data_IF_680391101593
#
_entry.id   IF_680391101593
#
_cell.length_a   1.000
_cell.length_b   1.000
_cell.length_c   1.000
_cell.angle_alpha   90.00
_cell.angle_beta   90.00
_cell.angle_gamma   90.00
#
_symmetry.space_group_name_H-M   'P 1'
#
loop_
_entity.id
_entity.type
_entity.pdbx_description
1 polymer ?
#
# COMPACT_ATOMS: atom_id res chain seq x y z
N UNK A 1 17.89 -18.82 9.36
CA UNK A 1 18.20 -18.78 8.33
C UNK A 1 17.72 -17.69 7.34
N UNK A 2 17.93 -16.30 7.03
CA UNK A 2 17.94 -16.08 5.86
C UNK A 2 18.57 -16.29 4.56
N UNK A 3 18.09 -16.25 3.32
CA UNK A 3 18.90 -16.44 2.39
C UNK A 3 20.13 -15.11 2.19
N UNK A 4 20.67 -15.23 1.10
CA UNK A 4 22.03 -14.20 0.71
C UNK A 4 20.79 -13.15 -0.28
N UNK A 5 21.59 -11.93 0.04
CA UNK A 5 21.16 -10.53 -0.99
C UNK A 5 22.47 -11.02 -2.14
N UNK A 6 21.88 -10.83 -3.40
CA UNK A 6 22.79 -10.79 -4.13
C UNK A 6 22.44 -9.41 -5.36
N UNK A 7 23.16 -9.03 -6.00
CA UNK A 7 22.75 -8.29 -6.68
C UNK A 7 23.89 -8.83 -8.36
N UNK A 8 22.60 -8.83 -9.26
CA UNK A 8 23.23 -9.20 -10.98
C UNK A 8 24.01 -10.72 -10.32
N UNK A 9 23.35 -11.40 -9.44
CA UNK A 9 23.84 -12.94 -9.84
C UNK A 9 24.89 -13.07 -8.29
N UNK A 10 26.15 -11.57 -8.29
CA UNK A 10 27.01 -11.99 -7.55
C UNK A 10 26.02 -11.60 -5.97
N UNK A 11 26.86 -12.27 -4.92
CA UNK A 11 26.63 -11.69 -3.20
C UNK A 11 26.95 -10.30 -2.86
N UNK A 12 25.73 -9.33 -2.98
CA UNK A 12 26.00 -8.38 -2.21
C UNK A 12 27.22 -7.92 -1.24
N UNK A 13 28.37 -7.13 -1.54
CA UNK A 13 29.15 -6.88 -0.28
C UNK A 13 30.18 -5.17 -0.40
N UNK A 14 30.37 -4.92 0.36
CA UNK A 14 31.01 -3.41 0.15
C UNK A 14 32.45 -3.69 -0.60
N UNK A 15 33.02 -4.54 -0.28
CA UNK A 15 34.52 -4.67 -0.96
C UNK A 15 34.17 -4.86 -2.62
N UNK A 16 33.12 -5.41 -3.00
CA UNK A 16 32.82 -5.39 -4.53
C UNK A 16 32.09 -4.16 -5.21
N UNK A 17 31.86 -3.54 -4.36
CA UNK A 17 31.21 -2.17 -4.62
C UNK A 17 30.11 -2.37 -5.43
N UNK A 18 29.00 -3.36 -5.16
CA UNK A 18 27.92 -3.49 -5.36
C UNK A 18 26.66 -3.52 -4.19
N UNK A 19 27.27 -2.58 -3.05
CA UNK A 19 26.18 -2.19 -1.95
C UNK A 19 25.76 -1.44 -2.20
N UNK A 20 24.00 -1.16 -2.34
CA UNK A 20 22.78 -0.50 -1.96
C UNK A 20 22.52 -0.36 -0.98
N UNK A 21 21.98 0.81 -0.20
CA UNK A 21 21.42 1.04 0.54
C UNK A 21 19.87 1.06 0.29
N UNK A 22 19.17 0.55 1.07
CA UNK A 22 17.59 0.61 1.30
C UNK A 22 17.19 2.28 1.16
N UNK A 23 17.74 3.32 2.15
CA UNK A 23 17.76 4.89 1.74
C UNK A 23 18.06 5.19 0.35
N UNK A 24 18.74 4.31 -0.62
CA UNK A 24 19.05 5.14 -1.98
C UNK A 24 17.95 4.76 -2.44
N UNK A 25 17.64 2.87 -2.45
CA UNK A 25 16.46 2.65 -3.18
C UNK A 25 15.18 3.27 -3.19
N UNK A 26 15.10 3.85 -1.37
CA UNK A 26 13.38 4.66 -1.34
C UNK A 26 13.42 6.18 -1.66
N UNK A 27 14.76 6.61 -2.55
CA UNK A 27 14.86 7.98 -3.46
C UNK A 27 14.64 7.25 -4.99
N UNK A 28 14.29 6.26 -5.16
CA UNK A 28 13.49 5.56 -6.50
C UNK A 28 12.45 4.87 -6.74
N UNK A 29 11.89 4.10 -5.46
CA UNK A 29 10.90 3.29 -5.23
C UNK A 29 10.32 3.13 -4.46
N UNK A 30 9.07 3.18 -4.44
CA UNK A 30 8.11 3.20 -3.11
C UNK A 30 8.22 2.27 -2.00
N UNK A 31 8.16 2.18 -0.35
CA UNK A 31 8.38 1.59 0.48
C UNK A 31 7.45 -0.13 0.32
N UNK A 32 5.94 0.41 -0.26
CA UNK A 32 5.84 -1.03 -0.76
C UNK A 32 6.24 -1.46 -1.95
N UNK A 33 6.81 -0.97 -3.18
CA UNK A 33 7.62 -1.81 -3.92
C UNK A 33 8.39 -2.62 -3.51
N UNK A 34 9.59 -2.00 -2.60
CA UNK A 34 10.11 -2.71 -2.07
C UNK A 34 10.00 -3.43 -1.50
N UNK A 35 9.09 -3.25 -0.36
CA UNK A 35 8.75 -4.72 0.43
C UNK A 35 7.91 -5.75 -0.51
N UNK A 36 7.26 -5.37 -1.30
CA UNK A 36 6.13 -6.52 -2.17
C UNK A 36 7.80 -7.23 -3.19
N UNK A 37 9.10 -6.65 -3.64
CA UNK A 37 9.95 -7.02 -3.90
C UNK A 37 10.52 -8.49 -3.06
N UNK A 38 10.82 -8.30 -1.87
CA UNK A 38 11.25 -8.99 -0.73
C UNK A 38 10.79 -10.02 -0.63
N UNK A 39 9.18 -9.45 -0.48
CA UNK A 39 8.22 -10.95 0.05
C UNK A 39 8.08 -11.51 -1.21
N UNK A 40 8.03 -11.37 -2.52
CA UNK A 40 8.22 -12.19 -3.33
C UNK A 40 9.24 -13.14 -3.55
N UNK A 41 10.18 -13.36 -2.62
CA UNK A 41 11.09 -14.13 -2.42
C UNK A 41 10.95 -15.14 -1.06
N UNK A 42 10.73 -16.15 -1.24
CA UNK A 42 10.90 -17.32 0.02
C UNK A 42 12.22 -16.41 1.14
N UNK A 43 12.17 -16.59 2.29
CA UNK A 43 12.58 -15.89 3.11
C UNK A 43 13.84 -17.13 3.08
N UNK A 44 14.30 -18.29 3.18
CA UNK A 44 15.02 -19.05 3.34
C UNK A 44 15.77 -19.02 2.00
N UNK A 45 15.12 -18.59 0.67
CA UNK A 45 16.17 -18.33 -0.55
C UNK A 45 16.99 -17.56 -0.69
N UNK A 46 18.11 -17.06 -1.65
CA UNK A 46 18.76 -15.80 -2.18
C UNK A 46 17.74 -14.63 -2.57
N UNK A 47 18.13 -13.90 -2.30
CA UNK A 47 17.21 -12.62 -3.15
C UNK A 47 18.34 -11.76 -4.28
N UNK A 48 17.87 -12.08 -5.26
CA UNK A 48 18.51 -11.17 -6.39
C UNK A 48 17.71 -10.26 -6.71
N UNK A 49 18.90 -9.00 -6.05
CA UNK A 49 18.53 -7.49 -6.79
C UNK A 49 18.53 -7.23 -7.98
N UNK A 50 17.85 -6.86 -8.68
CA UNK A 50 17.96 -6.20 -9.88
C UNK A 50 16.76 -5.55 -10.13
N UNK A 51 17.19 -4.38 -11.02
CA UNK A 51 16.39 -3.26 -11.92
C UNK A 51 14.70 -3.47 -12.14
N UNK A 52 14.66 -4.84 -12.88
CA UNK A 52 14.13 -5.95 -13.57
C UNK A 52 13.04 -5.98 -12.62
N UNK A 53 13.14 -6.93 -11.58
CA UNK A 53 12.76 -7.09 -10.55
C UNK A 53 11.94 -6.28 -9.99
N UNK A 54 12.44 -5.47 -9.40
CA UNK A 54 11.90 -4.50 -8.71
C UNK A 54 10.76 -3.54 -9.58
N UNK A 55 11.28 -2.81 -10.62
CA UNK A 55 10.17 -2.39 -11.83
C UNK A 55 8.77 -3.60 -11.54
N UNK A 56 9.15 -5.49 -11.93
CA UNK A 56 8.18 -5.87 -11.64
C UNK A 56 7.53 -5.85 -10.83
N UNK A 57 8.12 -6.01 -9.14
CA UNK A 57 7.22 -5.84 -8.58
C UNK A 57 6.41 -4.15 -8.32
N UNK A 58 7.26 -3.06 -8.35
CA UNK A 58 6.34 -1.59 -9.07
C UNK A 58 4.55 -2.11 -9.84
N UNK A 59 4.48 -2.92 -10.76
CA UNK A 59 3.99 -3.27 -11.43
C UNK A 59 2.71 -4.22 -11.08
N UNK A 60 3.72 -5.23 -10.00
CA UNK A 60 2.53 -5.81 -9.04
C UNK A 60 1.66 -4.91 -8.05
N UNK A 61 2.53 -3.86 -7.31
CA UNK A 61 1.61 -2.71 -6.42
C UNK A 61 0.60 -1.99 -7.68
N UNK A 62 0.87 -1.27 -8.38
CA UNK A 62 0.27 -0.86 -9.30
C UNK A 62 -1.19 -1.87 -9.80
N UNK A 63 -0.77 -3.10 -9.78
CA UNK A 63 -1.89 -3.80 -10.07
C UNK A 63 -2.91 -4.00 -9.21
N UNK A 64 -2.36 -4.56 -7.80
CA UNK A 64 -3.15 -4.29 -6.56
C UNK A 64 -4.09 -3.24 -6.27
N UNK A 65 -3.33 -2.03 -6.90
CA UNK A 65 -3.97 -0.95 -6.27
C UNK A 65 -4.98 -0.24 -7.13
N UNK A 66 -4.79 -0.60 -8.49
CA UNK A 66 -5.78 -0.57 -9.40
C UNK A 66 -6.94 -1.26 -9.42
N UNK A 67 -6.84 -2.34 -8.84
CA UNK A 67 -8.26 -3.38 -8.26
C UNK A 67 -9.20 -3.11 -7.73
N UNK A 68 -8.45 -2.43 -6.43
CA UNK A 68 -8.54 -1.42 -5.14
C UNK A 68 -9.64 -0.28 -5.70
N UNK A 69 -9.21 -0.16 -6.25
CA UNK A 69 -9.83 1.52 -6.70
C UNK A 69 -11.54 1.10 -7.56
N UNK A 70 -11.26 0.40 -9.01
CA UNK A 70 -12.03 -0.58 -9.46
C UNK A 70 -13.38 -0.92 -8.06
N UNK A 71 -12.73 -1.74 -7.19
CA UNK A 71 -13.62 -1.98 -5.79
C UNK A 71 -14.57 -1.02 -5.03
N UNK A 72 -14.04 0.15 -4.91
CA UNK A 72 -13.82 1.25 -3.79
C UNK A 72 -15.49 1.87 -4.79
N UNK A 73 -14.91 2.06 -6.61
CA UNK A 73 -16.09 2.86 -7.56
C UNK A 73 -17.28 1.83 -7.50
N UNK A 74 -16.97 0.33 -7.48
CA UNK A 74 -18.28 -0.36 -7.68
C UNK A 74 -19.13 -0.25 -6.31
N UNK A 75 -18.24 -0.09 -5.00
CA UNK A 75 -19.05 -0.05 -3.80
C UNK A 75 -19.69 0.93 -3.44
N UNK A 76 -18.93 2.15 -3.92
CA UNK A 76 -19.75 3.61 -4.34
C UNK A 76 -20.92 3.58 -4.77
N UNK A 77 -20.89 2.80 -6.24
CA UNK A 77 -21.98 2.54 -7.13
C UNK A 77 -23.36 2.14 -6.38
N UNK A 78 -23.10 0.77 -5.89
CA UNK A 78 -24.24 0.28 -5.02
C UNK A 78 -24.55 1.14 -3.47
N UNK A 79 -23.93 1.71 -2.86
CA UNK A 79 -24.60 2.74 -1.94
C UNK A 79 -25.07 3.96 -2.84
N UNK A 80 -24.64 4.56 -3.72
CA UNK A 80 -25.48 5.72 -4.57
C UNK A 80 -27.07 5.01 -5.16
N UNK A 81 -27.11 3.51 -5.68
CA UNK A 81 -28.49 3.28 -6.28
C UNK A 81 -29.25 3.04 -4.61
N UNK A 82 -28.86 2.54 -3.79
CA UNK A 82 -29.28 2.44 -2.18
C UNK A 82 -29.58 0.62 -2.48
N UNK A 83 -28.90 -0.07 -3.10
CA UNK A 83 -28.86 -1.23 -3.17
C UNK A 83 -28.03 -2.17 -1.81
N UNK A 84 -28.21 -1.43 -0.58
CA UNK A 84 -27.47 -1.74 1.16
C UNK A 84 -28.51 -2.14 1.80
N UNK A 85 -28.05 -3.26 2.71
CA UNK A 85 -29.32 -2.96 3.69
C UNK A 85 -29.06 -1.86 4.65
N UNK A 86 -29.92 -1.54 5.74
CA UNK A 86 -30.00 -0.69 6.40
C UNK A 86 -28.92 -1.01 7.38
N UNK A 87 -28.09 -1.74 8.29
CA UNK A 87 -26.93 -2.34 8.85
C UNK A 87 -25.64 -1.80 8.43
N UNK A 88 -25.88 -1.52 7.07
CA UNK A 88 -24.20 -1.21 6.62
C UNK A 88 -24.47 -0.51 5.75
N UNK A 89 -25.54 0.30 5.88
CA UNK A 89 -25.59 2.00 4.94
C UNK A 89 -24.96 3.13 5.66
N UNK A 90 -24.60 3.12 7.23
CA UNK A 90 -24.00 4.13 7.77
C UNK A 90 -22.63 4.29 7.21
N UNK A 91 -21.97 2.92 6.43
CA UNK A 91 -20.55 2.74 6.33
C UNK A 91 -20.22 4.00 4.81
N UNK A 92 -21.43 3.97 4.21
CA UNK A 92 -21.56 5.53 2.83
C UNK A 92 -20.91 6.49 3.63
N UNK A 93 -21.21 6.73 4.55
CA UNK A 93 -20.94 8.34 5.43
C UNK A 93 -19.64 8.07 6.11
N UNK A 94 -18.57 7.34 5.77
CA UNK A 94 -17.70 7.28 6.52
C UNK A 94 -16.48 7.54 5.78
N UNK A 95 -15.39 8.25 6.10
CA UNK A 95 -14.01 8.64 5.26
C UNK A 95 -13.39 7.33 4.84
N UNK A 96 -12.37 6.90 4.16
CA UNK A 96 -11.49 5.87 3.58
C UNK A 96 -11.07 5.58 5.01
N UNK A 97 -9.92 6.22 5.68
CA UNK A 97 -9.81 5.46 6.89
C UNK A 97 -11.07 5.27 7.97
N UNK A 98 -11.78 6.29 7.86
CA UNK A 98 -12.85 5.13 9.21
C UNK A 98 -13.71 3.88 8.71
N UNK A 99 -13.69 3.81 7.67
CA UNK A 99 -14.18 2.49 6.46
C UNK A 99 -13.11 1.41 6.59
N UNK A 100 -11.70 1.71 6.08
CA UNK A 100 -10.72 0.92 6.60
C UNK A 100 -10.36 0.31 7.75
N UNK A 101 -10.58 1.19 9.33
CA UNK A 101 -10.66 0.41 10.58
C UNK A 101 -12.20 -0.34 11.03
N UNK A 102 -13.24 0.24 10.76
CA UNK A 102 -14.33 -0.63 10.33
C UNK A 102 -14.41 -1.77 10.34
N UNK A 103 -13.91 -2.02 8.80
CA UNK A 103 -13.76 -2.86 7.97
C UNK A 103 -12.65 -3.82 9.32
N UNK A 104 -11.78 -4.01 9.31
CA UNK A 104 -11.15 -4.41 10.54
C UNK A 104 -11.92 -4.97 11.71
N UNK A 105 -12.83 -4.14 12.15
CA UNK A 105 -13.18 -4.91 13.32
C UNK A 105 -14.81 -5.94 12.89
N UNK A 106 -14.82 -5.87 11.64
CA UNK A 106 -15.78 -6.74 11.13
C UNK A 106 -15.54 -8.22 10.99
N UNK A 107 -16.63 -8.87 11.08
CA UNK A 107 -16.75 -10.53 11.19
C UNK A 107 -17.09 -11.26 9.68
N UNK A 108 -16.47 -10.51 8.67
CA UNK A 108 -17.17 -10.51 7.11
C UNK A 108 -16.56 -11.93 6.75
N UNK A 109 -16.52 -12.94 7.67
CA UNK A 109 -15.90 -14.69 7.01
C UNK A 109 -16.98 -15.44 5.94
N UNK A 110 -18.14 -14.93 5.94
CA UNK A 110 -19.40 -15.50 5.42
C UNK A 110 -19.83 -15.11 3.96
N UNK A 111 -18.63 -15.06 3.26
CA UNK A 111 -18.79 -14.29 1.95
C UNK A 111 -19.57 -15.60 0.82
N UNK A 112 -20.95 -15.27 0.38
CA UNK A 112 -21.03 -16.39 -0.71
C UNK A 112 -20.34 -16.44 -1.99
N UNK A 113 -19.44 -15.53 -2.09
CA UNK A 113 -18.68 -15.40 -3.46
C UNK A 113 -17.20 -16.43 -3.18
N UNK A 114 -17.88 -17.96 -4.19
CA UNK A 114 -16.56 -18.75 -3.76
C UNK A 114 -15.13 -18.11 -4.23
N UNK A 115 -15.15 -17.61 -5.43
CA UNK A 115 -13.99 -17.29 -5.81
C UNK A 115 -13.02 -16.26 -4.13
N UNK A 116 -14.05 -15.20 -3.74
CA UNK A 116 -12.78 -15.10 -2.28
C UNK A 116 -12.65 -15.95 -1.61
N UNK A 117 -13.31 -17.07 -1.18
CA UNK A 117 -13.37 -18.06 -0.12
C UNK A 117 -12.02 -18.95 -0.71
N UNK A 118 -11.99 -19.14 -1.74
CA UNK A 118 -10.89 -19.69 -2.43
C UNK A 118 -9.45 -19.01 -1.99
N UNK A 119 -9.69 -17.69 -2.53
CA UNK A 119 -8.30 -16.92 -2.68
C UNK A 119 -8.09 -16.79 -1.28
N UNK A 120 -8.71 -16.41 0.06
CA UNK A 120 -8.67 -16.26 1.42
C UNK A 120 -7.85 -17.78 1.87
N UNK A 121 -8.72 -18.59 1.33
CA UNK A 121 -8.14 -19.98 1.87
C UNK A 121 -6.91 -20.61 1.15
N UNK A 122 -6.14 -20.59 -0.37
CA UNK A 122 -5.66 -20.68 -0.47
C UNK A 122 -3.41 -19.33 0.03
N UNK A 123 -4.32 -18.68 0.40
CA UNK A 123 -3.32 -17.45 0.98
C UNK A 123 -3.16 -17.61 2.24
N UNK A 124 -3.89 -18.15 3.21
CA UNK A 124 -3.52 -18.73 4.77
C UNK A 124 -3.02 -19.80 4.45
N UNK A 125 -3.49 -20.84 3.37
CA UNK A 125 -2.66 -22.33 3.31
C UNK A 125 -1.36 -21.80 3.29
N UNK A 126 -0.76 -20.84 2.37
CA UNK A 126 0.62 -20.71 2.02
C UNK A 126 1.10 -19.63 3.24
N UNK A 127 0.39 -19.23 3.67
CA UNK A 127 1.56 -18.45 5.10
C UNK A 127 1.64 -19.47 5.80
N UNK A 128 0.58 -20.42 6.44
CA UNK A 128 0.81 -22.00 7.28
C UNK A 128 2.27 -22.91 6.55
N UNK A 129 2.55 -22.67 4.97
CA UNK A 129 3.21 -23.22 4.87
C UNK A 129 4.42 -23.07 4.87
N UNK A 130 5.55 -22.50 6.43
CA UNK A 130 6.71 -21.94 6.17
C UNK A 130 6.92 -20.49 5.96
N UNK A 131 5.70 -20.19 5.87
CA UNK A 131 5.45 -18.47 5.63
C UNK A 131 5.80 -18.58 4.04
N UNK A 132 5.42 -19.03 3.11
CA UNK A 132 6.02 -18.60 2.03
C UNK A 132 5.26 -17.59 1.29
N UNK A 133 5.30 -16.51 1.89
CA UNK A 133 4.61 -15.21 1.00
C UNK A 133 5.03 -15.18 -0.73
N UNK A 134 6.06 -15.91 -1.19
CA UNK A 134 5.45 -15.93 -2.90
C UNK A 134 4.28 -16.80 -2.98
N UNK A 135 4.02 -18.07 -2.59
CA UNK A 135 2.64 -18.35 -2.98
C UNK A 135 1.41 -17.45 -2.38
N UNK A 136 1.63 -16.85 -1.33
CA UNK A 136 0.53 -16.09 -0.66
C UNK A 136 0.00 -15.13 -1.96
N UNK A 137 1.21 -14.23 -2.08
CA UNK A 137 1.07 -13.30 -3.39
C UNK A 137 0.39 -13.71 -4.56
N UNK A 138 1.29 -14.82 -5.31
CA UNK A 138 0.43 -15.74 -6.30
C UNK A 138 -1.20 -16.04 -5.88
N UNK A 139 -1.16 -16.24 -4.69
CA UNK A 139 -2.62 -16.48 -4.59
C UNK A 139 -3.61 -15.10 -4.57
N UNK A 140 -2.82 -13.88 -4.35
CA UNK A 140 -3.69 -12.91 -4.36
C UNK A 140 -4.01 -12.48 -6.02
N UNK A 141 -2.62 -12.88 -6.94
CA UNK A 141 -2.96 -12.55 -8.07
C UNK A 141 -3.48 -13.57 -8.85
N UNK A 142 -3.94 -14.92 -8.26
CA UNK A 142 -4.88 -15.64 -8.97
C UNK A 142 -6.15 -14.88 -8.62
N UNK A 143 -6.34 -14.75 -7.42
CA UNK A 143 -7.56 -13.93 -7.05
C UNK A 143 -8.46 -12.84 -8.26
N UNK A 144 -7.41 -12.23 -7.98
CA UNK A 144 -7.91 -10.31 -8.53
C UNK A 144 -8.38 -11.22 -10.49
N UNK A 145 -7.44 -12.09 -10.95
CA UNK A 145 -7.78 -12.37 -12.36
C UNK A 145 -8.81 -13.31 -12.42
N UNK A 146 -9.14 -14.26 -11.42
CA UNK A 146 -10.65 -14.35 -11.58
C UNK A 146 -11.78 -13.90 -11.37
N UNK A 147 -11.79 -12.65 -9.84
CA UNK A 147 -12.58 -11.79 -9.79
C UNK A 147 -12.91 -10.34 -11.05
N UNK A 148 -11.75 -10.15 -11.26
CA UNK A 148 -11.63 -9.02 -12.28
C UNK A 148 -13.09 -9.02 -13.14
N UNK A 149 -13.02 -10.15 -14.33
CA UNK A 149 -14.50 -10.47 -14.84
C UNK A 149 -15.78 -10.61 -13.97
N UNK A 150 -16.13 -10.95 -13.06
CA UNK A 150 -17.22 -10.68 -12.26
C UNK A 150 -17.29 -9.12 -11.78
N UNK A 151 -16.33 -8.64 -11.23
CA UNK A 151 -16.36 -6.92 -11.01
C UNK A 151 -16.58 -5.95 -12.12
N UNK A 152 -16.02 -6.36 -13.00
CA UNK A 152 -16.22 -5.52 -14.20
C UNK A 152 -18.20 -5.70 -14.83
N UNK A 153 -18.49 -6.92 -14.35
CA UNK A 153 -19.85 -7.05 -15.08
C UNK A 153 -20.80 -7.24 -13.91
N UNK A 154 -20.66 -6.38 -13.01
CA UNK A 154 -21.40 -5.70 -11.73
C UNK A 154 -22.36 -7.70 -10.90
N UNK A 155 -21.59 -8.30 -11.04
CA UNK A 155 -22.00 -9.75 -10.46
C UNK A 155 -21.84 -10.14 -9.01
N UNK A 156 -21.07 -9.56 -8.53
CA UNK A 156 -20.42 -9.20 -7.14
C UNK A 156 -21.48 -8.46 -6.46
N UNK A 157 -22.27 -8.93 -5.24
CA UNK A 157 -22.99 -8.58 -4.71
C UNK A 157 -22.43 -7.33 -3.69
N UNK A 158 -23.17 -6.23 -2.83
CA UNK A 158 -22.48 -5.21 -2.22
C UNK A 158 -21.65 -6.20 -0.85
N UNK A 159 -22.03 -7.02 -0.32
CA UNK A 159 -22.16 -7.26 1.13
C UNK A 159 -20.42 -8.19 0.82
N UNK A 160 -20.86 -9.13 -0.66
CA UNK A 160 -19.06 -9.55 -0.87
C UNK A 160 -18.45 -8.85 -1.90
N UNK A 161 -18.36 -8.03 -2.22
CA UNK A 161 -17.22 -6.67 -2.65
C UNK A 161 -16.95 -5.96 -1.04
N UNK A 162 -17.66 -5.66 -0.13
CA UNK A 162 -17.16 -5.29 1.58
C UNK A 162 -16.17 -6.37 2.17
N UNK A 163 -16.56 -7.82 1.98
CA UNK A 163 -15.56 -8.46 1.91
C UNK A 163 -14.51 -8.88 1.53
N UNK A 164 -14.33 -8.54 0.01
CA UNK A 164 -12.97 -8.61 -0.84
C UNK A 164 -12.14 -7.23 0.01
N UNK A 165 -12.70 -6.14 -0.05
CA UNK A 165 -12.25 -5.10 0.13
C UNK A 165 -11.34 -5.22 1.80
N UNK A 166 -12.14 -5.50 2.90
CA UNK A 166 -11.97 -6.29 4.40
C UNK A 166 -11.01 -7.32 4.44
N UNK A 167 -10.59 -8.39 2.89
CA UNK A 167 -9.77 -9.10 3.37
C UNK A 167 -8.53 -8.42 2.26
N UNK A 168 -8.39 -7.42 1.84
CA UNK A 168 -7.39 -6.79 1.56
C UNK A 168 -6.84 -5.84 2.49
N UNK A 169 -7.69 -5.53 3.18
CA UNK A 169 -7.05 -4.56 4.61
C UNK A 169 -6.34 -5.58 5.38
N UNK A 170 -7.22 -6.57 5.76
CA UNK A 170 -6.18 -7.69 6.19
C UNK A 170 -4.54 -8.26 5.54
N UNK A 171 -4.91 -8.31 4.25
CA UNK A 171 -3.71 -8.58 3.53
C UNK A 171 -2.30 -7.45 3.61
N UNK A 172 -3.16 -6.31 4.07
CA UNK A 172 -2.32 -5.04 4.12
C UNK A 172 -1.31 -4.74 5.59
N UNK A 173 -2.31 -5.81 6.50
CA UNK A 173 -1.41 -5.71 7.79
C UNK A 173 -0.50 -6.77 7.73
N UNK A 174 -1.14 -8.22 7.06
CA UNK A 174 0.11 -9.31 7.13
C UNK A 174 1.18 -8.81 6.88
N UNK A 175 0.97 -8.52 5.63
CA UNK A 175 2.24 -8.11 4.90
C UNK A 175 2.83 -6.57 4.66
N UNK A 176 2.34 -5.96 5.42
CA UNK A 176 3.35 -4.65 5.92
C UNK A 176 2.60 -3.63 4.88
N UNK A 177 2.28 -3.86 3.78
CA UNK A 177 2.01 -3.48 2.64
C UNK A 177 0.93 -2.20 2.80
N UNK A 178 0.63 -1.41 2.34
CA UNK A 178 -0.36 -0.09 2.31
C UNK A 178 -0.48 0.03 1.13
N UNK A 179 -1.48 -0.83 0.51
CA UNK A 179 -2.53 -0.76 -0.51
C UNK A 179 -3.59 0.33 -1.10
N UNK A 180 -4.03 0.80 -0.29
CA UNK A 180 -5.30 1.63 0.43
C UNK A 180 -3.88 3.06 -0.11
N UNK A 181 -3.16 3.69 0.54
CA UNK A 181 -2.29 4.80 0.31
C UNK A 181 -2.46 5.37 -0.98
N UNK A 182 -3.62 5.81 -1.44
CA UNK A 182 -2.97 6.87 -2.59
C UNK A 182 -1.39 7.60 -2.78
N UNK A 183 -0.98 7.47 -4.09
CA UNK A 183 0.19 7.78 -4.09
C UNK A 183 0.67 9.22 -4.19
N UNK A 184 -1.06 10.00 -4.59
CA UNK A 184 -0.97 11.54 -4.59
C UNK A 184 -0.79 12.54 -3.52
N UNK A 185 -1.48 11.65 -2.82
CA UNK A 185 -1.51 12.02 -1.32
C UNK A 185 -0.31 12.40 -0.55
N UNK A 186 0.61 11.58 -0.67
CA UNK A 186 1.99 11.95 0.01
C UNK A 186 2.90 12.51 -0.13
N UNK A 187 2.83 13.13 -1.59
CA UNK A 187 4.10 13.21 -2.22
C UNK A 187 3.60 15.01 -2.77
N UNK A 188 2.69 14.93 -3.21
CA UNK A 188 2.05 16.50 -3.60
C UNK A 188 1.43 17.24 -2.49
N UNK A 189 0.70 17.02 -1.70
CA UNK A 189 0.08 17.83 -0.83
C UNK A 189 1.55 18.45 0.29
N UNK A 190 2.28 17.14 0.42
CA UNK A 190 3.25 17.83 1.70
C UNK A 190 4.42 18.32 1.14
N UNK A 191 4.79 18.12 -0.64
CA UNK A 191 5.48 19.36 -0.92
C UNK A 191 4.86 20.75 -1.01
N UNK A 192 3.64 20.74 -1.35
CA UNK A 192 2.72 21.77 -1.34
C UNK A 192 2.43 22.63 -0.27
N UNK A 193 2.49 22.25 0.42
CA UNK A 193 2.53 22.43 2.38
C UNK A 193 3.99 23.29 2.76
N UNK A 194 4.78 22.43 2.43
CA UNK A 194 6.09 22.81 2.39
C UNK A 194 6.64 24.16 1.97
N UNK A 195 6.29 24.17 0.46
CA UNK A 195 6.29 25.38 0.01
C UNK A 195 5.43 26.47 0.00
N UNK A 196 4.23 26.26 0.87
CA UNK A 196 3.40 27.16 1.11
C UNK A 196 4.05 27.69 2.64
N UNK A 197 4.91 27.05 3.29
CA UNK A 197 4.85 27.25 4.35
C UNK A 197 6.64 28.13 4.14
N UNK A 198 7.50 27.31 3.41
CA UNK A 198 8.45 28.53 2.97
C UNK A 198 8.02 30.00 2.62
N UNK A 199 7.18 29.94 1.50
CA UNK A 199 6.62 31.20 1.59
C UNK A 199 6.47 32.47 2.54
N UNK A 200 5.71 31.79 3.60
CA UNK A 200 5.49 32.10 4.66
C UNK A 200 6.70 32.84 5.39
N UNK A 201 7.46 32.13 5.54
CA UNK A 201 8.64 32.46 5.87
C UNK A 201 9.25 33.44 5.54
N UNK A 202 9.41 33.39 3.98
CA UNK A 202 9.90 34.12 3.13
C UNK A 202 9.52 35.75 3.51
N UNK A 203 8.10 35.93 3.61
CA UNK A 203 7.01 37.04 3.79
C UNK A 203 7.62 37.67 5.29
N UNK A 204 7.56 36.32 6.11
CA UNK A 204 7.64 37.42 7.35
C UNK A 204 9.42 37.91 7.62
N UNK A 205 10.47 37.27 6.85
CA UNK A 205 11.80 37.78 6.84
C UNK A 205 11.73 39.57 5.86
N UNK A 206 11.26 39.19 5.09
CA UNK A 206 10.53 40.51 4.06
C UNK A 206 10.08 41.91 4.70
N UNK A 207 9.28 41.35 5.95
CA UNK A 207 8.40 42.33 7.23
C UNK A 207 9.49 42.67 8.14
N UNK A 208 10.55 42.29 8.58
CA UNK A 208 11.75 41.78 9.14
C UNK A 208 10.95 41.04 10.47
N UNK A 209 10.47 40.00 10.44
CA UNK A 209 9.43 39.49 11.39
C UNK A 209 10.44 38.43 11.43
N UNK A 210 11.65 38.50 11.91
CA UNK A 210 12.61 37.09 11.93
C UNK A 210 12.57 36.08 13.12
N UNK A 211 11.93 36.94 14.64
CA UNK A 211 11.80 35.54 15.30
C UNK A 211 10.20 34.65 14.92
N UNK A 212 9.54 35.27 14.23
CA UNK A 212 8.35 34.21 13.78
C UNK A 212 8.94 33.31 12.54
N UNK A 213 10.09 33.29 11.90
CA UNK A 213 9.93 33.07 10.77
C UNK A 213 11.56 31.74 11.43
N UNK A 214 12.28 32.00 12.71
CA UNK A 214 13.15 31.41 13.43
C UNK A 214 12.00 30.51 14.06
N UNK A 215 10.99 30.92 14.20
CA UNK A 215 10.11 29.90 15.23
C UNK A 215 9.23 28.95 14.45
N UNK A 216 9.28 29.02 13.08
CA UNK A 216 8.67 28.08 12.49
C UNK A 216 9.73 27.22 11.74
N UNK A 217 11.32 27.86 11.35
CA UNK A 217 12.02 26.62 11.22
C UNK A 217 12.51 25.69 12.73
N UNK A 218 12.66 26.14 13.57
CA UNK A 218 12.86 25.14 14.59
C UNK A 218 11.97 24.37 15.16
N UNK A 219 10.56 24.58 14.86
CA UNK A 219 9.95 23.20 14.37
C UNK A 219 9.51 22.83 13.35
N UNK A 220 10.40 22.94 12.20
CA UNK A 220 10.31 22.04 11.11
C UNK A 220 11.42 21.08 11.58
N UNK A 221 12.67 21.58 11.86
CA UNK A 221 13.65 21.03 12.37
C UNK A 221 13.45 19.82 13.58
N UNK A 222 12.28 20.23 14.21
CA UNK A 222 12.13 19.03 15.46
C UNK A 222 11.41 18.46 14.78
N UNK A 223 10.60 18.27 13.75
CA UNK A 223 10.27 16.91 12.66
C UNK A 223 10.49 16.55 11.79
N UNK A 224 12.05 16.71 12.15
CA UNK A 224 13.15 16.16 11.00
C UNK A 224 13.21 16.79 9.48
N UNK A 225 12.48 18.04 9.53
CA UNK A 225 12.81 18.48 7.75
C UNK A 225 13.41 19.17 7.49
N UNK A 226 14.75 19.43 7.01
CA UNK A 226 15.95 20.34 6.64
C UNK A 226 15.22 21.30 6.30
N UNK A 227 15.61 22.57 6.48
CA UNK A 227 15.18 23.91 5.90
C UNK A 227 16.44 24.87 5.61
N UNK A 228 16.77 24.61 4.22
CA UNK A 228 17.72 25.83 3.84
C UNK A 228 17.36 26.66 3.57
N UNK A 229 18.45 28.18 3.95
CA UNK A 229 17.96 29.67 4.19
C UNK A 229 18.27 29.93 2.39
#
# INVERSE_FOLDING_TARGET
>A
HTGFLNVSGEKMSKSLGNFITIRDLLKEYSGETFRLFVLATHYRSPIDFSEVSLHQAEKNVARIKNYLQVLDEKINEEFEKGNVSDDIAYLADLSDNELFEELLNFDYYESSYDVLNEGVSEFFKSMDDDFSTPKAIAAIFSFIKKSNKDLNEDKIIIDDLLAIKHWFADISQILGIDFFANDDETSGDEEELLNIIADVRQKLRAEKKYDLSDEIRDKLVSLGIEVSD
#
